data_IF_327599483959
#
_entry.id   IF_327599483959
#
_cell.length_a   1.000
_cell.length_b   1.000
_cell.length_c   1.000
_cell.angle_alpha   90.00
_cell.angle_beta   90.00
_cell.angle_gamma   90.00
#
_symmetry.space_group_name_H-M   'P 1'
#
loop_
_entity.id
_entity.type
_entity.pdbx_description
1 polymer ?
#
# COMPACT_ATOMS: atom_id res chain seq x y z
N UNK A 1 5.32 39.52 -10.67
CA UNK A 1 6.18 39.45 -11.67
C UNK A 1 5.71 38.33 -11.81
N UNK A 2 4.71 37.72 -12.57
CA UNK A 2 4.16 36.35 -13.48
C UNK A 2 4.34 36.00 -14.81
N UNK A 3 5.77 35.51 -14.72
CA UNK A 3 5.73 34.82 -16.36
C UNK A 3 4.54 33.80 -16.81
N UNK A 4 3.88 34.39 -17.89
CA UNK A 4 3.37 33.72 -18.73
C UNK A 4 3.13 32.12 -19.07
N UNK A 5 2.52 31.43 -19.16
CA UNK A 5 2.35 29.87 -19.55
C UNK A 5 2.84 29.80 -20.92
N UNK A 6 4.56 28.94 -21.22
CA UNK A 6 4.40 28.68 -22.56
C UNK A 6 3.36 28.32 -23.62
N UNK A 7 2.41 28.68 -24.22
CA UNK A 7 1.58 27.83 -25.10
C UNK A 7 2.65 26.50 -25.84
N UNK A 8 1.86 25.34 -25.32
CA UNK A 8 3.01 24.31 -26.08
C UNK A 8 2.46 23.82 -27.65
N UNK A 9 3.54 24.30 -28.34
CA UNK A 9 3.59 24.27 -30.08
C UNK A 9 3.48 23.00 -30.71
N UNK A 10 3.18 21.83 -29.93
CA UNK A 10 3.68 20.46 -30.47
C UNK A 10 2.83 20.25 -31.54
N UNK A 11 3.50 19.88 -32.84
CA UNK A 11 2.62 19.74 -33.89
C UNK A 11 3.17 18.35 -34.26
N UNK A 12 2.75 17.13 -33.65
CA UNK A 12 2.98 15.45 -33.52
C UNK A 12 1.96 15.08 -35.09
N UNK A 13 2.88 15.64 -36.19
CA UNK A 13 2.39 14.88 -37.39
C UNK A 13 3.12 13.27 -37.57
N UNK A 14 2.78 12.71 -36.65
CA UNK A 14 3.35 11.31 -37.09
C UNK A 14 2.82 10.85 -38.05
N UNK A 15 3.07 10.10 -39.30
CA UNK A 15 2.45 9.41 -40.23
C UNK A 15 1.86 8.80 -40.02
N UNK A 16 1.20 8.07 -40.15
CA UNK A 16 -0.13 6.94 -39.72
C UNK A 16 0.46 5.54 -40.53
N UNK A 17 1.30 4.92 -39.78
CA UNK A 17 1.74 3.52 -40.43
C UNK A 17 0.49 2.34 -40.88
N UNK A 18 0.68 1.72 -42.17
CA UNK A 18 -0.48 1.48 -42.54
C UNK A 18 -1.10 -0.14 -42.06
N UNK A 19 -1.68 0.00 -41.24
CA UNK A 19 -2.78 -0.86 -40.45
C UNK A 19 -2.87 -2.00 -41.76
N UNK A 20 -2.34 -2.99 -42.19
CA UNK A 20 -3.16 -4.22 -42.95
C UNK A 20 -4.59 -4.84 -42.17
N UNK A 21 -5.50 -4.72 -42.89
CA UNK A 21 -6.45 -5.45 -42.66
C UNK A 21 -6.83 -6.37 -41.38
N UNK A 22 -8.05 -5.65 -40.46
CA UNK A 22 -9.12 -6.73 -40.31
C UNK A 22 -10.40 -5.50 -39.95
N UNK A 23 -11.58 -5.75 -40.10
CA UNK A 23 -12.49 -5.02 -39.84
C UNK A 23 -13.04 -5.26 -38.46
N UNK A 24 -12.05 -5.53 -37.75
CA UNK A 24 -12.57 -5.83 -36.08
C UNK A 24 -12.25 -4.47 -35.48
N UNK A 25 -13.62 -4.15 -35.02
CA UNK A 25 -13.14 -3.27 -33.96
C UNK A 25 -12.39 -3.92 -32.47
N UNK A 26 -10.81 -2.70 -32.73
CA UNK A 26 -10.28 -3.65 -31.21
C UNK A 26 -11.07 -3.43 -29.99
N UNK A 27 -11.64 -4.55 -29.87
CA UNK A 27 -12.31 -4.25 -28.09
C UNK A 27 -10.99 -4.14 -27.24
N UNK A 28 -11.02 -2.95 -26.65
CA UNK A 28 -9.96 -2.53 -25.40
C UNK A 28 -10.21 -3.77 -24.24
N UNK A 29 -9.31 -4.35 -23.41
CA UNK A 29 -9.47 -5.19 -22.67
C UNK A 29 -10.02 -4.41 -21.47
N UNK A 30 -11.24 -5.44 -20.82
CA UNK A 30 -12.01 -4.63 -20.26
C UNK A 30 -11.67 -3.66 -18.76
N UNK A 31 -10.36 -3.15 -18.60
CA UNK A 31 -9.82 -3.10 -17.59
C UNK A 31 -8.90 -1.61 -17.90
N UNK A 32 -9.40 -1.02 -19.27
CA UNK A 32 -8.85 0.21 -19.88
C UNK A 32 -9.98 0.95 -20.69
N UNK A 33 -10.89 1.60 -20.57
CA UNK A 33 -11.92 2.56 -20.95
C UNK A 33 -11.61 3.37 -22.12
N UNK A 34 -11.95 3.29 -23.01
CA UNK A 34 -11.42 4.79 -24.17
C UNK A 34 -12.13 5.64 -23.36
N UNK A 35 -11.43 7.25 -23.82
CA UNK A 35 -11.80 8.37 -23.03
C UNK A 35 -12.39 8.99 -24.52
N UNK A 36 -13.95 8.85 -24.66
CA UNK A 36 -14.92 9.06 -25.86
C UNK A 36 -15.59 10.41 -25.52
N UNK A 37 -16.05 10.67 -24.47
CA UNK A 37 -17.27 11.09 -23.89
C UNK A 37 -17.01 12.03 -23.30
N UNK A 38 -17.42 13.49 -23.62
CA UNK A 38 -17.43 14.73 -22.54
C UNK A 38 -18.15 14.52 -21.46
N UNK A 39 -17.95 15.62 -20.18
CA UNK A 39 -16.93 16.55 -20.30
C UNK A 39 -15.55 15.34 -19.53
N UNK A 40 -14.46 16.01 -20.13
CA UNK A 40 -12.85 15.62 -19.55
C UNK A 40 -12.69 16.51 -18.69
N UNK A 41 -11.76 15.63 -17.72
CA UNK A 41 -11.53 15.62 -16.41
C UNK A 41 -9.83 16.13 -16.35
N UNK A 42 -9.04 16.90 -16.25
CA UNK A 42 -7.59 16.98 -15.68
C UNK A 42 -7.38 17.12 -14.49
N UNK A 43 -6.18 17.04 -13.87
CA UNK A 43 -5.84 16.85 -12.23
C UNK A 43 -4.20 17.05 -12.50
N UNK A 44 -3.74 17.88 -11.47
CA UNK A 44 -2.71 17.87 -11.52
C UNK A 44 -1.82 17.37 -10.54
N UNK A 45 -1.01 16.64 -11.06
CA UNK A 45 -0.24 15.80 -9.45
C UNK A 45 0.87 15.90 -9.31
N UNK A 46 1.16 15.75 -7.84
CA UNK A 46 3.13 16.13 -8.04
C UNK A 46 3.03 14.74 -7.18
N UNK A 47 4.61 14.67 -7.07
CA UNK A 47 5.32 13.49 -6.55
C UNK A 47 4.94 13.81 -4.72
N UNK A 48 4.18 12.98 -3.81
CA UNK A 48 3.75 12.97 -2.75
C UNK A 48 4.55 11.77 -1.98
N UNK A 49 4.57 11.51 -0.82
CA UNK A 49 5.16 10.70 0.17
C UNK A 49 4.56 9.61 0.87
N UNK A 50 4.22 8.17 0.25
CA UNK A 50 3.16 7.62 1.13
C UNK A 50 3.58 6.64 2.06
N UNK A 51 5.16 6.86 2.48
CA UNK A 51 4.65 5.92 3.89
C UNK A 51 6.66 5.59 3.37
N UNK A 52 7.25 5.21 4.76
CA UNK A 52 8.69 4.84 5.07
C UNK A 52 8.52 3.03 4.65
N UNK A 53 9.60 2.84 4.18
CA UNK A 53 10.14 1.18 3.94
C UNK A 53 11.38 0.78 4.97
N UNK A 54 11.78 1.29 6.14
CA UNK A 54 12.19 1.13 6.70
C UNK A 54 11.58 1.03 8.08
N UNK A 55 11.90 0.40 9.05
CA UNK A 55 11.06 0.01 10.95
C UNK A 55 11.76 -0.68 11.35
N UNK A 56 11.33 -1.12 13.04
CA UNK A 56 11.59 -2.32 13.47
C UNK A 56 12.23 -3.45 12.92
N UNK A 57 13.86 -4.34 13.21
CA UNK A 57 13.62 -5.08 12.63
C UNK A 57 12.86 -6.49 13.21
N UNK A 58 12.71 -7.08 12.58
CA UNK A 58 11.90 -8.52 13.02
C UNK A 58 12.14 -9.64 12.40
N UNK A 59 12.19 -10.53 13.08
CA UNK A 59 12.15 -11.74 12.62
C UNK A 59 11.12 -12.27 11.68
N UNK A 60 10.67 -13.65 11.47
CA UNK A 60 9.83 -14.42 11.17
C UNK A 60 8.45 -14.17 11.77
N UNK A 61 8.69 -14.35 13.24
CA UNK A 61 8.05 -14.51 14.52
C UNK A 61 7.16 -12.99 14.50
N UNK A 62 7.62 -12.05 14.01
CA UNK A 62 7.47 -10.56 14.19
C UNK A 62 8.18 -10.16 15.57
N UNK A 63 9.00 -10.86 16.35
CA UNK A 63 9.96 -10.35 17.70
C UNK A 63 10.58 -9.82 17.44
N UNK A 64 10.47 -8.27 17.62
CA UNK A 64 11.59 -7.11 17.33
C UNK A 64 13.01 -7.78 17.86
N UNK A 65 13.96 -6.99 16.91
CA UNK A 65 15.30 -7.32 17.12
C UNK A 65 15.86 -6.24 17.57
N UNK A 66 17.32 -6.81 18.62
CA UNK A 66 17.77 -5.54 19.10
C UNK A 66 19.26 -5.60 18.22
N UNK A 67 20.32 -4.54 18.81
CA UNK A 67 21.40 -4.64 17.45
C UNK A 67 22.39 -5.80 18.00
N UNK A 68 22.03 -6.53 18.74
CA UNK A 68 22.50 -7.41 18.67
C UNK A 68 22.23 -9.06 17.78
N UNK A 69 21.26 -8.88 17.19
CA UNK A 69 19.87 -9.52 16.59
C UNK A 69 19.26 -10.19 17.63
N UNK A 70 19.44 -10.33 18.84
CA UNK A 70 18.55 -11.08 19.69
C UNK A 70 16.93 -10.78 19.63
N UNK A 71 15.83 -11.29 19.81
CA UNK A 71 14.31 -11.21 19.64
C UNK A 71 14.76 -10.04 21.22
N UNK A 72 13.83 -9.00 20.79
CA UNK A 72 12.88 -8.30 23.06
C UNK A 72 12.01 -9.26 23.27
N UNK A 73 12.02 -9.78 24.24
CA UNK A 73 10.82 -10.43 24.96
C UNK A 73 10.02 -9.56 24.43
N UNK A 74 8.38 -9.94 24.60
CA UNK A 74 7.47 -9.83 24.96
C UNK A 74 7.00 -8.41 23.68
N UNK A 75 7.95 -7.83 22.77
CA UNK A 75 8.02 -6.81 21.69
C UNK A 75 7.61 -7.75 20.56
N UNK A 76 6.34 -7.31 19.41
CA UNK A 76 6.31 -7.50 18.25
C UNK A 76 5.94 -6.43 17.50
N UNK A 77 6.16 -6.48 16.44
CA UNK A 77 5.82 -5.53 14.97
C UNK A 77 6.06 -5.92 14.02
N UNK A 78 4.29 -5.80 13.54
CA UNK A 78 4.00 -5.98 12.05
C UNK A 78 3.60 -5.07 11.34
N UNK A 79 3.66 -5.05 9.82
CA UNK A 79 3.26 -3.83 9.13
C UNK A 79 4.18 -2.15 8.56
N UNK A 80 3.91 -1.11 8.80
CA UNK A 80 4.83 -0.26 8.21
C UNK A 80 5.24 -0.04 9.10
N UNK A 81 5.24 -0.44 10.71
CA UNK A 81 6.57 -0.39 12.08
C UNK A 81 7.61 -1.30 11.86
N UNK A 82 7.20 -2.01 11.36
CA UNK A 82 8.60 -3.18 10.92
C UNK A 82 9.43 -2.80 9.62
N UNK A 83 10.69 -3.26 9.31
CA UNK A 83 11.21 -3.26 8.66
C UNK A 83 10.26 -3.90 7.34
N UNK A 84 10.20 -2.95 6.41
CA UNK A 84 8.89 -3.60 4.85
C UNK A 84 9.99 -4.26 4.16
N UNK A 85 9.25 -5.13 4.11
CA UNK A 85 10.16 -6.64 2.84
C UNK A 85 10.30 -6.57 1.63
N UNK A 86 10.32 -5.22 1.14
CA UNK A 86 10.35 -4.92 -0.02
C UNK A 86 11.43 -3.91 0.14
N UNK A 87 12.07 -3.24 1.06
CA UNK A 87 12.96 -2.39 1.36
C UNK A 87 12.95 -1.28 0.19
N UNK A 88 14.13 -1.01 -0.34
CA UNK A 88 13.91 0.24 -1.02
C UNK A 88 12.85 0.01 -2.70
N UNK A 89 12.25 -1.02 -2.75
CA UNK A 89 11.07 -0.95 -3.54
C UNK A 89 9.47 -1.35 -3.31
N UNK A 90 8.92 -0.84 -4.27
CA UNK A 90 7.36 -0.83 -4.19
C UNK A 90 7.47 -1.79 -5.32
N UNK A 91 6.53 -3.28 -5.18
CA UNK A 91 6.26 -3.84 -5.73
C UNK A 91 4.74 -3.52 -6.87
N UNK A 92 4.18 -3.27 -6.72
CA UNK A 92 2.82 -2.52 -6.82
C UNK A 92 2.16 -1.84 -5.76
N UNK A 93 0.95 -1.68 -6.11
CA UNK A 93 -0.45 -0.71 -5.60
C UNK A 93 -0.90 -2.04 -4.75
N UNK A 94 -1.15 -1.71 -3.72
CA UNK A 94 -1.27 -2.55 -2.36
C UNK A 94 -0.16 -3.77 -1.60
N UNK A 95 1.08 -3.41 -2.14
CA UNK A 95 2.20 -4.46 -1.87
C UNK A 95 2.00 -3.48 -0.02
N UNK A 96 1.99 -2.13 0.45
CA UNK A 96 2.35 -2.14 1.67
C UNK A 96 0.98 -2.85 2.65
N UNK A 97 -0.31 -2.82 2.14
CA UNK A 97 -1.46 -3.57 2.89
C UNK A 97 -1.21 -4.96 2.98
N UNK A 98 -1.18 -5.71 1.74
CA UNK A 98 -1.01 -7.05 1.50
C UNK A 98 0.09 -7.44 2.47
N UNK A 99 1.26 -6.82 2.77
CA UNK A 99 2.30 -7.15 3.27
C UNK A 99 2.08 -6.76 4.80
N UNK A 100 1.20 -6.20 5.17
CA UNK A 100 1.13 -5.82 6.86
C UNK A 100 0.02 -6.56 7.02
N UNK A 101 -1.25 -7.16 6.49
CA UNK A 101 -2.09 -8.19 6.73
C UNK A 101 -1.44 -9.36 6.94
N UNK A 102 -1.00 -9.81 5.89
CA UNK A 102 0.00 -11.74 5.93
C UNK A 102 0.79 -11.20 7.04
N UNK A 103 1.41 -10.13 7.68
CA UNK A 103 2.61 -10.56 8.60
C UNK A 103 1.56 -10.35 9.67
N UNK A 104 1.15 -9.34 10.00
CA UNK A 104 0.42 -9.12 11.75
C UNK A 104 -0.39 -10.77 11.69
N UNK A 105 -0.74 -11.32 10.51
CA UNK A 105 -1.94 -12.90 10.39
C UNK A 105 -1.17 -13.71 11.71
N UNK A 106 0.29 -13.92 10.29
CA UNK A 106 1.41 -14.82 11.08
C UNK A 106 1.98 -14.72 12.54
N UNK A 107 2.13 -13.29 12.85
CA UNK A 107 2.18 -12.87 14.11
C UNK A 107 1.34 -13.16 15.27
N UNK A 108 -0.11 -13.15 15.22
CA UNK A 108 -1.31 -13.51 15.64
C UNK A 108 -1.38 -14.84 15.69
N UNK A 109 -1.07 -15.59 15.22
CA UNK A 109 -0.99 -17.27 14.79
C UNK A 109 -0.16 -17.90 15.75
N UNK A 110 1.16 -17.11 15.91
CA UNK A 110 2.12 -17.22 16.79
C UNK A 110 2.00 -16.89 18.01
N UNK A 111 1.38 -15.83 18.70
CA UNK A 111 1.21 -15.25 19.97
C UNK A 111 -0.08 -16.25 20.66
N UNK A 112 -0.73 -16.43 19.56
CA UNK A 112 -1.87 -16.97 19.86
C UNK A 112 -1.90 -18.90 20.67
N UNK A 113 -0.32 -19.36 19.80
CA UNK A 113 -0.03 -20.95 20.28
C UNK A 113 1.40 -20.55 21.69
N UNK A 114 1.66 -19.59 21.19
CA UNK A 114 2.75 -19.00 22.61
C UNK A 114 2.38 -18.56 23.80
N UNK A 115 1.41 -18.21 24.13
CA UNK A 115 0.50 -17.50 24.72
C UNK A 115 -0.36 -18.02 25.67
N UNK A 116 -0.71 -19.67 24.59
CA UNK A 116 -2.06 -20.04 25.42
C UNK A 116 -2.11 -20.67 26.92
N UNK A 117 -1.41 -20.97 27.29
CA UNK A 117 -1.21 -21.96 28.81
C UNK A 117 -1.37 -20.24 29.50
N UNK A 118 -0.95 -19.30 29.50
CA UNK A 118 -1.01 -18.03 30.28
C UNK A 118 -1.87 -17.15 30.11
N UNK A 119 -3.09 -17.22 28.98
CA UNK A 119 -3.90 -16.12 28.96
C UNK A 119 -5.33 -16.85 30.23
N UNK A 120 -5.88 -15.78 30.92
CA UNK A 120 -7.37 -15.81 30.66
C UNK A 120 -8.05 -15.75 29.60
N UNK A 121 -8.91 -16.64 30.20
CA UNK A 121 -10.20 -16.11 28.90
C UNK A 121 -10.77 -14.87 28.72
N UNK A 122 -10.89 -14.46 27.71
CA UNK A 122 -10.98 -13.15 27.08
C UNK A 122 -12.68 -12.68 27.92
N UNK A 123 -13.03 -11.58 28.30
CA UNK A 123 -14.73 -11.93 29.50
C UNK A 123 -15.34 -11.64 27.76
N UNK A 124 -16.54 -12.25 28.40
CA UNK A 124 -17.35 -12.81 27.22
C UNK A 124 -18.39 -11.26 26.37
N UNK A 125 -17.70 -9.93 26.75
CA UNK A 125 -17.94 -8.74 26.33
C UNK A 125 -17.20 -8.11 25.60
N UNK A 126 -15.84 -8.55 25.12
CA UNK A 126 -15.02 -7.92 24.31
C UNK A 126 -15.46 -7.29 23.27
N UNK A 127 -16.34 -7.66 22.65
CA UNK A 127 -16.89 -6.69 21.38
C UNK A 127 -17.48 -5.27 21.11
N UNK A 128 -17.63 -4.86 22.68
CA UNK A 128 -17.54 -3.72 22.65
C UNK A 128 -16.76 -2.26 23.76
N UNK A 129 -16.11 -1.67 22.64
CA UNK A 129 -15.37 -0.18 23.61
C UNK A 129 -14.06 -0.31 23.00
N UNK A 130 -13.73 0.18 21.54
CA UNK A 130 -13.23 0.62 20.90
C UNK A 130 -13.59 2.46 21.33
N UNK A 131 -13.11 2.94 22.55
CA UNK A 131 -13.25 4.17 23.25
C UNK A 131 -12.94 5.54 21.46
N UNK A 132 -14.21 5.75 21.16
CA UNK A 132 -14.30 7.18 20.41
C UNK A 132 -13.39 8.07 20.37
N UNK A 133 -12.31 8.33 19.53
CA UNK A 133 -11.34 9.07 19.20
C UNK A 133 -12.14 10.50 19.80
N UNK A 134 -11.76 11.83 20.42
CA UNK A 134 -11.97 12.98 20.92
C UNK A 134 -12.02 13.73 18.92
N UNK A 135 -13.18 13.77 18.30
CA UNK A 135 -13.43 15.07 17.41
C UNK A 135 -12.87 16.33 18.22
N UNK A 136 -11.52 16.91 17.33
CA UNK A 136 -11.14 18.32 17.65
C UNK A 136 -11.55 19.24 17.30
N UNK A 137 -12.71 20.20 17.80
CA UNK A 137 -13.19 21.19 17.43
C UNK A 137 -12.47 22.32 16.87
#
# INVERSE_FOLDING_TARGET
MQTPPRAWTGNSTAAPHPRTGSSATPQAPQTHACLLEPPFYAVTTHAGVLGTSGGLATDFDGRVLDRHQQPIPGLFAAGNVSDGVFRNNYPGGGATLGSAITRAFAVGEHLATSLAPTCPPLPANAGAAIPAVPQAG
#
